data_IF_197030726879
#
_entry.id   IF_197030726879
#
_cell.length_a   1.000
_cell.length_b   1.000
_cell.length_c   1.000
_cell.angle_alpha   90.00
_cell.angle_beta   90.00
_cell.angle_gamma   90.00
#
_symmetry.space_group_name_H-M   'P 1'
#
loop_
_entity.id
_entity.type
_entity.pdbx_description
1 polymer ?
#
# COMPACT_ATOMS: atom_id res chain seq x y z
N UNK A 1 13.48 -30.63 -71.71
CA UNK A 1 12.98 -29.18 -71.37
C UNK A 1 11.90 -28.19 -70.78
N UNK A 2 10.42 -28.94 -71.57
CA UNK A 2 9.57 -28.15 -71.10
C UNK A 2 9.16 -29.24 -69.46
N UNK A 3 9.28 -30.57 -69.36
CA UNK A 3 9.04 -31.34 -67.91
C UNK A 3 9.98 -30.57 -67.35
N UNK A 4 10.94 -29.97 -67.24
CA UNK A 4 12.31 -29.47 -65.92
C UNK A 4 11.90 -28.20 -65.99
N UNK A 5 11.09 -27.62 -66.84
CA UNK A 5 10.44 -26.13 -66.32
C UNK A 5 9.45 -26.05 -65.58
N UNK A 6 8.56 -27.38 -65.62
CA UNK A 6 7.53 -27.41 -64.60
C UNK A 6 7.97 -28.06 -63.49
N UNK A 7 8.90 -28.70 -63.55
CA UNK A 7 9.61 -28.92 -62.01
C UNK A 7 10.22 -27.62 -61.00
N UNK A 8 10.62 -27.03 -61.95
CA UNK A 8 11.38 -25.47 -61.27
C UNK A 8 10.17 -24.52 -60.58
N UNK A 9 9.18 -24.76 -61.31
CA UNK A 9 8.29 -23.48 -61.33
C UNK A 9 7.00 -24.61 -59.97
N UNK A 10 7.43 -25.28 -59.73
CA UNK A 10 6.28 -26.04 -58.79
C UNK A 10 7.09 -26.10 -57.62
N UNK A 11 8.36 -26.39 -57.76
CA UNK A 11 9.46 -25.48 -56.52
C UNK A 11 9.54 -24.20 -56.03
N UNK A 12 9.34 -23.32 -56.73
CA UNK A 12 9.10 -22.20 -57.15
C UNK A 12 8.08 -21.67 -56.02
N UNK A 13 6.78 -22.55 -56.38
CA UNK A 13 5.72 -22.20 -55.84
C UNK A 13 5.91 -22.56 -54.36
N UNK A 14 6.28 -24.08 -54.38
CA UNK A 14 6.03 -24.98 -53.16
C UNK A 14 7.42 -24.27 -51.73
N UNK A 15 8.61 -23.30 -52.51
CA UNK A 15 8.79 -22.64 -51.47
C UNK A 15 8.48 -20.94 -51.00
N UNK A 16 7.49 -20.82 -52.27
CA UNK A 16 6.55 -19.07 -51.90
C UNK A 16 5.80 -19.60 -51.20
N UNK A 17 5.11 -20.81 -50.53
CA UNK A 17 4.33 -21.09 -49.72
C UNK A 17 4.78 -21.27 -48.26
N UNK A 18 6.14 -21.08 -48.21
CA UNK A 18 6.85 -21.36 -47.03
C UNK A 18 6.74 -19.78 -45.93
N UNK A 19 5.85 -20.03 -45.51
CA UNK A 19 5.38 -18.75 -44.46
C UNK A 19 5.35 -17.14 -44.56
N UNK A 20 4.41 -16.80 -45.24
CA UNK A 20 3.76 -15.74 -44.85
C UNK A 20 3.62 -16.13 -42.99
N UNK A 21 4.81 -16.52 -42.40
CA UNK A 21 3.98 -15.90 -41.08
C UNK A 21 3.54 -14.47 -41.01
N UNK A 22 2.48 -14.52 -40.98
CA UNK A 22 1.70 -13.34 -40.76
C UNK A 22 2.91 -12.80 -39.40
N UNK A 23 3.87 -11.53 -39.20
CA UNK A 23 4.20 -11.34 -38.13
C UNK A 23 2.97 -10.90 -37.38
N UNK A 24 2.70 -10.86 -36.13
CA UNK A 24 1.67 -11.42 -35.75
C UNK A 24 1.66 -9.87 -34.97
N UNK A 25 1.47 -8.86 -35.08
CA UNK A 25 1.16 -7.41 -35.07
C UNK A 25 1.33 -7.09 -33.23
N UNK A 26 2.81 -6.25 -33.46
CA UNK A 26 3.72 -6.65 -31.74
C UNK A 26 2.31 -5.61 -30.84
N UNK A 27 2.03 -6.37 -30.22
CA UNK A 27 1.15 -5.12 -28.80
C UNK A 27 1.59 -4.96 -28.29
N UNK A 28 1.27 -3.24 -27.95
CA UNK A 28 2.32 -2.37 -26.60
C UNK A 28 1.63 -2.27 -26.14
N UNK A 29 1.95 -2.27 -24.70
CA UNK A 29 0.90 -1.83 -23.39
C UNK A 29 2.03 -0.89 -22.83
N UNK A 30 1.25 0.23 -22.56
CA UNK A 30 1.96 1.52 -21.88
C UNK A 30 1.44 1.22 -20.34
N UNK A 31 2.37 0.84 -19.89
CA UNK A 31 2.20 0.27 -18.15
C UNK A 31 3.19 1.68 -17.32
N UNK A 32 2.05 2.50 -16.57
CA UNK A 32 2.38 3.37 -15.70
C UNK A 32 2.94 2.82 -14.49
N UNK A 33 4.69 3.23 -13.79
CA UNK A 33 4.94 2.38 -12.84
C UNK A 33 5.64 3.09 -11.61
N UNK A 34 5.32 4.04 -11.13
CA UNK A 34 5.53 4.86 -10.04
C UNK A 34 7.08 4.08 -9.20
N UNK A 35 6.79 2.63 -8.82
CA UNK A 35 7.86 2.04 -8.24
C UNK A 35 9.08 1.76 -9.14
N UNK A 36 9.07 2.06 -10.51
CA UNK A 36 10.26 2.68 -11.06
C UNK A 36 11.22 3.75 -10.79
N UNK A 37 10.80 4.38 -9.99
CA UNK A 37 11.96 5.56 -9.46
C UNK A 37 12.00 4.86 -8.17
N UNK A 38 11.71 4.20 -7.79
CA UNK A 38 12.52 3.67 -6.45
C UNK A 38 13.68 2.63 -6.16
N UNK A 39 14.57 2.76 -5.83
CA UNK A 39 15.90 2.07 -6.18
C UNK A 39 15.51 0.59 -6.00
N UNK A 40 14.78 0.13 -4.80
CA UNK A 40 14.83 -1.38 -4.35
C UNK A 40 13.55 -2.02 -5.48
N UNK A 41 12.67 -1.32 -5.85
CA UNK A 41 11.82 -1.61 -6.49
C UNK A 41 12.32 -1.77 -7.74
N UNK A 42 12.38 -1.27 -8.60
CA UNK A 42 13.09 -0.73 -9.80
C UNK A 42 13.87 -1.99 -10.84
N UNK A 43 14.37 -2.26 -10.17
CA UNK A 43 15.56 -3.69 -10.32
C UNK A 43 14.57 -4.59 -10.68
N UNK A 44 13.64 -4.84 -9.43
CA UNK A 44 12.66 -6.11 -9.45
C UNK A 44 11.55 -5.65 -10.54
N UNK A 45 11.06 -4.76 -11.24
CA UNK A 45 10.10 -4.31 -12.15
C UNK A 45 10.83 -4.20 -13.14
N UNK A 46 12.33 -3.90 -14.16
CA UNK A 46 12.72 -4.31 -15.06
C UNK A 46 13.37 -5.80 -15.44
N UNK A 47 13.50 -6.74 -14.58
CA UNK A 47 14.04 -7.71 -14.78
C UNK A 47 12.06 -8.63 -14.87
N UNK A 48 11.26 -8.02 -14.38
CA UNK A 48 9.96 -8.82 -14.04
C UNK A 48 9.21 -8.57 -15.64
N UNK A 49 9.18 -7.31 -16.33
CA UNK A 49 8.79 -6.89 -17.37
C UNK A 49 9.48 -7.73 -18.40
N UNK A 50 11.24 -7.78 -18.70
CA UNK A 50 11.98 -8.55 -19.72
C UNK A 50 11.39 -10.11 -19.57
N UNK A 51 11.38 -10.35 -18.62
CA UNK A 51 11.31 -12.70 -18.19
C UNK A 51 9.85 -12.07 -19.07
N UNK A 52 8.93 -11.43 -18.85
CA UNK A 52 7.59 -11.27 -19.47
C UNK A 52 7.52 -11.74 -21.33
N UNK A 53 8.62 -10.34 -21.02
CA UNK A 53 8.49 -10.27 -22.53
C UNK A 53 9.42 -11.27 -23.58
N UNK A 54 10.40 -11.68 -22.95
CA UNK A 54 11.15 -12.91 -23.35
C UNK A 54 10.14 -14.28 -23.38
N UNK A 55 9.28 -14.54 -23.00
CA UNK A 55 8.40 -15.54 -22.97
C UNK A 55 6.78 -15.12 -23.98
N UNK A 56 7.00 -13.59 -24.37
CA UNK A 56 6.05 -13.63 -24.82
C UNK A 56 6.29 -12.58 -26.05
N UNK A 57 6.78 -12.86 -26.89
CA UNK A 57 7.63 -12.31 -28.25
C UNK A 57 6.63 -10.79 -28.92
N UNK A 58 6.25 -11.72 -28.95
CA UNK A 58 4.63 -10.44 -29.45
C UNK A 58 4.00 -9.47 -28.78
N UNK A 59 4.24 -9.19 -27.85
CA UNK A 59 3.68 -7.89 -26.58
C UNK A 59 5.29 -7.46 -26.22
N UNK A 60 4.94 -6.07 -26.00
CA UNK A 60 6.31 -5.12 -25.79
C UNK A 60 5.76 -4.25 -24.41
N UNK A 61 6.19 -4.25 -23.27
CA UNK A 61 5.61 -3.13 -22.23
C UNK A 61 6.40 -1.80 -22.13
N UNK A 62 6.05 -0.97 -22.75
CA UNK A 62 6.31 0.63 -22.72
C UNK A 62 6.14 0.99 -21.38
N UNK A 63 7.30 0.68 -20.58
CA UNK A 63 7.03 1.28 -18.98
C UNK A 63 7.58 2.97 -19.14
N UNK A 64 6.24 3.24 -18.30
CA UNK A 64 6.18 5.25 -18.33
C UNK A 64 6.64 5.26 -16.55
N UNK A 65 7.75 5.28 -15.94
CA UNK A 65 8.13 5.93 -15.18
C UNK A 65 7.74 7.24 -14.37
N UNK A 66 7.12 7.62 -13.46
CA UNK A 66 6.92 8.84 -13.07
C UNK A 66 6.42 8.87 -11.17
N UNK A 67 7.26 9.85 -10.57
CA UNK A 67 7.39 10.14 -9.46
C UNK A 67 5.61 9.88 -8.63
N UNK A 68 5.48 9.10 -7.87
CA UNK A 68 4.43 9.17 -6.86
C UNK A 68 3.27 9.98 -6.82
N UNK A 69 4.12 10.91 -6.46
CA UNK A 69 3.39 12.23 -6.11
C UNK A 69 2.82 13.06 -7.71
N UNK A 70 3.47 12.78 -8.67
CA UNK A 70 2.56 13.33 -9.81
C UNK A 70 2.12 12.41 -10.47
N UNK A 71 2.03 11.10 -10.39
CA UNK A 71 1.42 10.05 -10.68
C UNK A 71 0.00 10.33 -11.90
N UNK A 72 -0.94 10.91 -10.80
CA UNK A 72 -2.51 10.92 -10.90
C UNK A 72 -2.48 12.00 -11.94
N UNK A 73 -1.54 13.26 -11.35
CA UNK A 73 -1.52 14.45 -12.64
C UNK A 73 -1.33 14.06 -13.96
N UNK A 74 0.10 13.20 -14.09
CA UNK A 74 0.72 13.20 -15.34
C UNK A 74 0.02 11.97 -16.27
N UNK A 75 -0.31 10.83 -15.44
CA UNK A 75 -1.67 9.75 -16.79
C UNK A 75 -2.56 10.86 -17.13
N UNK A 76 -3.16 10.95 -16.28
CA UNK A 76 -4.64 12.29 -16.46
C UNK A 76 -4.28 13.42 -17.51
N UNK A 77 -3.39 13.78 -17.56
CA UNK A 77 -2.84 14.88 -18.28
C UNK A 77 -2.79 13.97 -19.45
N UNK A 78 -2.13 12.86 -20.11
CA UNK A 78 -1.57 12.31 -20.84
C UNK A 78 -2.68 11.67 -21.67
N UNK A 79 -3.64 10.84 -21.19
CA UNK A 79 -5.08 10.90 -20.99
C UNK A 79 -5.69 11.79 -22.09
N UNK A 80 -5.81 12.77 -21.51
CA UNK A 80 -6.24 14.45 -21.74
C UNK A 80 -5.84 14.78 -22.99
N UNK A 81 -4.82 14.11 -23.35
CA UNK A 81 -3.86 14.52 -24.44
C UNK A 81 -3.90 13.79 -25.64
N UNK A 82 -4.93 12.55 -25.78
CA UNK A 82 -5.16 11.29 -26.09
C UNK A 82 -3.68 10.14 -26.37
N UNK A 83 -3.16 10.53 -25.37
CA UNK A 83 -2.52 9.32 -25.27
C UNK A 83 -2.81 7.88 -24.31
N UNK A 84 -2.73 6.80 -24.75
CA UNK A 84 -3.17 5.71 -24.28
C UNK A 84 -2.23 5.39 -22.79
N UNK A 85 -3.21 5.01 -21.77
CA UNK A 85 -2.56 4.73 -20.93
C UNK A 85 -3.69 2.87 -20.42
N UNK A 86 -3.06 2.13 -20.74
CA UNK A 86 -2.90 0.54 -20.17
C UNK A 86 -2.96 0.18 -19.31
N UNK A 87 -2.00 -0.04 -18.64
CA UNK A 87 -1.76 -0.60 -17.45
C UNK A 87 -1.14 0.32 -16.17
N UNK A 88 -1.55 1.18 -14.89
CA UNK A 88 -1.03 1.78 -13.72
C UNK A 88 -0.84 0.92 -13.00
N UNK A 89 0.46 0.70 -12.53
CA UNK A 89 0.73 0.26 -11.07
C UNK A 89 0.56 1.25 -10.41
N UNK A 90 -0.50 1.73 -9.27
CA UNK A 90 -1.28 2.46 -8.55
C UNK A 90 -1.78 1.78 -6.92
N UNK A 91 -2.37 2.87 -6.49
CA UNK A 91 -2.83 2.63 -5.11
C UNK A 91 -4.68 3.04 -5.14
N UNK A 92 -5.35 2.54 -4.02
CA UNK A 92 -6.18 2.33 -3.91
C UNK A 92 -7.10 3.77 -3.77
N UNK A 93 -6.50 4.63 -3.55
CA UNK A 93 -6.88 5.97 -3.33
C UNK A 93 -6.73 7.13 -4.82
N UNK A 94 -6.63 6.30 -5.71
CA UNK A 94 -6.64 6.66 -7.07
C UNK A 94 -7.99 6.22 -7.51
N UNK A 95 -8.84 5.78 -7.30
CA UNK A 95 -9.56 4.51 -7.96
C UNK A 95 -10.61 5.76 -8.08
N UNK A 96 -11.53 6.74 -7.33
CA UNK A 96 -12.50 7.51 -7.06
C UNK A 96 -12.02 8.34 -8.36
N UNK A 97 -10.97 9.24 -8.66
CA UNK A 97 -10.83 10.27 -9.50
C UNK A 97 -10.61 9.77 -11.19
N UNK A 98 -10.31 8.35 -10.91
CA UNK A 98 -9.79 7.60 -12.24
C UNK A 98 -11.38 6.85 -12.96
N UNK A 99 -12.15 6.32 -11.79
CA UNK A 99 -13.42 5.71 -12.48
C UNK A 99 -14.46 7.32 -12.38
N UNK A 100 -14.17 8.27 -12.36
CA UNK A 100 -15.21 9.25 -12.52
C UNK A 100 -14.85 9.93 -13.69
N UNK A 101 -13.33 9.62 -14.12
CA UNK A 101 -12.90 10.21 -15.38
C UNK A 101 -13.18 9.51 -16.26
N UNK A 102 -14.00 8.67 -16.34
CA UNK A 102 -13.87 7.37 -16.94
C UNK A 102 -12.72 6.43 -17.58
N UNK A 103 -11.57 6.49 -17.00
CA UNK A 103 -10.22 6.24 -17.28
C UNK A 103 -9.44 4.66 -16.81
N UNK A 104 -10.79 3.87 -16.00
CA UNK A 104 -10.29 2.76 -16.03
C UNK A 104 -11.54 1.88 -16.28
N UNK A 105 -11.14 0.72 -16.41
CA UNK A 105 -12.40 -0.81 -16.77
C UNK A 105 -12.30 -1.61 -15.33
N UNK A 106 -13.40 -2.37 -15.34
CA UNK A 106 -13.51 -3.39 -14.51
C UNK A 106 -12.31 -4.40 -15.10
N UNK A 107 -12.09 -4.89 -13.57
CA UNK A 107 -11.05 -6.05 -14.34
C UNK A 107 -11.77 -7.18 -14.45
N UNK A 108 -12.91 -7.18 -13.88
CA UNK A 108 -13.84 -8.43 -14.56
C UNK A 108 -13.51 -8.54 -16.36
N UNK A 109 -13.95 -7.43 -16.91
CA UNK A 109 -14.05 -7.65 -18.22
C UNK A 109 -12.72 -7.35 -18.65
N UNK A 110 -11.71 -7.99 -18.09
CA UNK A 110 -10.26 -7.90 -19.22
C UNK A 110 -9.72 -9.16 -18.51
N UNK A 111 -9.46 -9.78 -17.37
CA UNK A 111 -8.97 -10.28 -16.66
C UNK A 111 -9.88 -11.84 -17.24
N UNK A 112 -9.32 -13.04 -17.34
CA UNK A 112 -9.96 -13.90 -17.33
C UNK A 112 -10.36 -14.68 -16.62
N UNK A 113 -11.83 -15.12 -16.21
CA UNK A 113 -12.37 -15.53 -15.29
C UNK A 113 -11.93 -16.30 -13.90
N UNK A 114 -11.17 -17.17 -14.39
CA UNK A 114 -10.69 -18.02 -13.46
C UNK A 114 -9.68 -17.62 -12.94
N UNK A 115 -8.91 -16.56 -13.55
CA UNK A 115 -7.65 -15.83 -12.94
C UNK A 115 -8.26 -14.89 -11.86
N UNK A 116 -9.48 -13.99 -12.00
CA UNK A 116 -9.93 -13.08 -11.10
C UNK A 116 -10.81 -13.79 -10.19
N UNK A 117 -11.41 -14.58 -10.47
CA UNK A 117 -11.78 -15.70 -9.40
C UNK A 117 -10.80 -16.19 -8.43
N UNK A 118 -8.97 -15.95 -8.42
CA UNK A 118 -8.27 -16.49 -7.81
C UNK A 118 -7.55 -15.40 -6.51
N UNK A 119 -8.31 -14.08 -6.80
CA UNK A 119 -8.14 -13.58 -5.91
C UNK A 119 -8.98 -13.67 -4.56
N UNK A 120 -8.58 -12.84 -3.11
CA UNK A 120 -9.44 -13.10 -2.07
C UNK A 120 -10.68 -12.26 -2.46
N UNK A 121 -11.53 -11.84 -1.98
CA UNK A 121 -12.58 -11.50 -2.17
C UNK A 121 -12.94 -9.84 -1.30
N UNK A 122 -11.94 -10.33 0.20
CA UNK A 122 -12.12 -9.63 1.32
C UNK A 122 -10.79 -8.29 0.92
N UNK A 123 -9.96 -8.99 0.29
CA UNK A 123 -8.93 -7.90 -0.43
C UNK A 123 -9.12 -6.87 -1.83
N UNK A 124 -10.30 -7.52 -2.29
CA UNK A 124 -10.76 -7.19 -3.71
C UNK A 124 -11.87 -5.82 -3.22
N UNK A 125 -12.96 -6.23 -2.62
CA UNK A 125 -13.71 -5.49 -1.65
C UNK A 125 -13.29 -3.63 -1.27
N UNK A 126 -11.88 -3.78 -1.24
CA UNK A 126 -11.25 -2.55 -1.01
C UNK A 126 -11.46 -1.68 -2.30
N UNK A 127 -11.52 -1.99 -3.15
CA UNK A 127 -11.60 -1.56 -4.54
C UNK A 127 -12.78 -0.77 -5.28
N UNK A 128 -13.51 -1.68 -4.31
CA UNK A 128 -15.08 -1.26 -4.91
C UNK A 128 -15.33 0.35 -4.64
N UNK A 129 -15.39 0.91 -5.32
CA UNK A 129 -16.72 2.48 -5.97
C UNK A 129 -17.26 2.14 -6.90
N UNK A 130 -18.46 3.32 -6.36
CA UNK A 130 -20.10 3.10 -6.99
C UNK A 130 -20.91 1.92 -6.44
N UNK A 131 -20.89 0.97 -8.38
CA UNK A 131 -21.44 0.04 -8.35
C UNK A 131 -20.73 -1.29 -8.36
N UNK A 132 -19.21 -0.91 -8.69
CA UNK A 132 -18.50 -1.74 -8.93
C UNK A 132 -16.66 -2.08 -8.20
N UNK A 133 -15.88 -2.97 -9.09
CA UNK A 133 -14.75 -3.35 -8.91
C UNK A 133 -13.42 -2.69 -9.48
N UNK A 134 -13.10 -1.69 -9.66
CA UNK A 134 -12.20 -1.10 -10.45
C UNK A 134 -10.50 -1.23 -9.84
N UNK A 135 -10.12 -2.17 -9.55
CA UNK A 135 -8.80 -2.46 -9.46
C UNK A 135 -8.55 -4.21 -8.60
N UNK A 136 -7.43 -4.32 -9.12
CA UNK A 136 -6.60 -5.71 -8.27
C UNK A 136 -5.29 -5.86 -7.65
N UNK A 137 -5.62 -6.11 -6.23
CA UNK A 137 -4.46 -5.71 -5.39
C UNK A 137 -3.16 -6.82 -6.40
N UNK A 138 -2.16 -6.09 -6.41
CA UNK A 138 -0.41 -6.97 -6.37
C UNK A 138 -0.28 -7.64 -5.37
N UNK A 139 -0.70 -7.19 -3.98
CA UNK A 139 -0.71 -7.67 -2.76
C UNK A 139 -0.99 -6.84 -1.80
N UNK A 140 -1.17 -7.69 -0.19
CA UNK A 140 -1.67 -6.37 0.55
C UNK A 140 -0.85 -6.34 1.68
N UNK A 141 -1.04 -5.26 2.65
CA UNK A 141 -0.06 -4.57 3.89
C UNK A 141 -1.35 -4.36 4.86
N UNK A 142 -0.81 -4.21 5.79
CA UNK A 142 -1.67 -3.71 7.54
C UNK A 142 -0.96 -2.92 8.39
N UNK A 143 -1.23 -2.57 8.84
CA UNK A 143 -0.70 -1.56 9.54
C UNK A 143 0.00 -2.58 11.06
N UNK A 144 1.31 -2.39 10.97
CA UNK A 144 2.29 -3.01 12.16
C UNK A 144 2.95 -2.35 12.83
N UNK A 145 3.24 -2.40 14.23
CA UNK A 145 3.99 -2.15 14.85
C UNK A 145 5.21 -2.57 14.54
N UNK A 146 6.84 -1.91 14.09
CA UNK A 146 7.97 -2.11 13.79
C UNK A 146 8.69 -2.26 15.02
N UNK A 147 8.95 -3.14 15.15
CA UNK A 147 9.96 -3.20 16.89
C UNK A 147 11.47 -3.58 16.78
N UNK A 148 12.14 -2.54 17.55
CA UNK A 148 13.82 -3.00 16.80
C UNK A 148 13.74 -4.07 18.21
N UNK A 149 14.25 -5.43 18.09
CA UNK A 149 13.91 -6.42 19.51
C UNK A 149 15.38 -6.11 20.05
N UNK A 150 16.33 -5.90 19.47
CA UNK A 150 18.18 -5.54 20.07
C UNK A 150 17.61 -4.40 21.46
N UNK A 151 16.89 -3.54 20.81
CA UNK A 151 16.78 -2.08 21.73
C UNK A 151 15.55 -2.64 22.93
N UNK A 152 14.76 -3.31 22.59
CA UNK A 152 13.74 -3.86 23.80
C UNK A 152 14.11 -5.05 24.56
N UNK A 153 14.68 -5.82 23.86
CA UNK A 153 15.22 -6.94 24.57
C UNK A 153 16.79 -6.64 25.72
N UNK A 154 17.25 -5.38 25.33
CA UNK A 154 18.55 -5.12 26.35
C UNK A 154 17.66 -3.86 27.38
N UNK A 155 16.22 -3.45 27.12
CA UNK A 155 15.64 -3.35 28.29
C UNK A 155 15.01 -4.38 29.29
N UNK A 156 15.28 -5.91 29.17
CA UNK A 156 14.45 -6.51 29.90
C UNK A 156 12.82 -7.06 29.16
N UNK A 157 12.15 -6.48 28.26
CA UNK A 157 11.18 -6.66 27.50
C UNK A 157 11.44 -7.97 26.52
N UNK A 158 10.73 -9.12 26.93
CA UNK A 158 10.92 -10.25 25.85
C UNK A 158 9.44 -10.02 24.61
N UNK A 159 9.97 -10.27 23.34
CA UNK A 159 8.76 -10.00 22.62
C UNK A 159 7.83 -11.22 21.93
N UNK A 160 8.02 -12.75 23.20
CA UNK A 160 6.40 -13.35 23.12
C UNK A 160 5.19 -12.33 23.77
N UNK A 161 5.62 -11.85 25.02
CA UNK A 161 5.08 -10.98 25.68
C UNK A 161 4.75 -9.47 25.12
N UNK A 162 4.95 -9.53 24.00
CA UNK A 162 4.44 -7.95 23.57
C UNK A 162 2.74 -7.94 23.56
N UNK A 163 2.47 -6.84 24.17
CA UNK A 163 1.33 -6.25 24.52
C UNK A 163 0.06 -6.38 23.98
N UNK A 164 -0.70 -7.03 24.02
CA UNK A 164 -1.98 -7.32 23.81
C UNK A 164 -3.13 -5.84 24.31
N UNK A 165 -2.92 -5.05 24.81
CA UNK A 165 -3.67 -3.71 25.30
C UNK A 165 -3.05 -2.47 25.35
N UNK A 166 -3.45 -1.54 24.58
CA UNK A 166 -2.88 -0.42 25.05
C UNK A 166 -2.10 0.38 26.56
N UNK A 167 -2.77 -0.25 27.40
CA UNK A 167 -2.09 -0.09 28.92
C UNK A 167 -1.06 -0.87 28.88
N UNK A 168 -0.87 -1.92 28.14
CA UNK A 168 0.55 -2.59 28.13
C UNK A 168 1.36 -2.13 27.38
N UNK A 169 1.02 -2.01 26.35
CA UNK A 169 1.73 -1.21 25.46
C UNK A 169 2.20 0.31 26.27
N UNK A 170 1.95 1.07 26.74
CA UNK A 170 2.04 1.94 27.17
C UNK A 170 3.44 1.42 28.96
N UNK A 171 2.77 0.59 29.37
CA UNK A 171 3.93 -0.19 30.81
C UNK A 171 5.20 -0.23 29.52
N UNK A 172 5.26 -0.80 28.39
CA UNK A 172 6.25 -1.02 27.86
C UNK A 172 7.16 0.05 27.29
N UNK A 173 6.10 1.18 26.90
CA UNK A 173 6.51 2.60 26.63
C UNK A 173 7.38 2.92 27.58
N UNK A 174 6.87 2.86 28.49
CA UNK A 174 7.30 3.38 30.40
C UNK A 174 8.50 3.07 30.44
N UNK A 175 8.99 1.78 30.59
CA UNK A 175 9.80 0.72 30.51
C UNK A 175 11.20 1.03 29.63
N UNK A 176 11.09 1.08 28.41
CA UNK A 176 12.14 1.35 27.22
C UNK A 176 12.57 2.77 27.56
N UNK A 177 11.46 3.90 28.12
CA UNK A 177 11.66 5.09 28.19
C UNK A 177 12.74 5.28 29.64
N UNK A 178 12.37 4.64 30.74
CA UNK A 178 13.23 4.67 31.77
C UNK A 178 14.77 3.92 31.54
N UNK A 179 14.54 3.30 30.60
CA UNK A 179 16.56 2.21 30.49
C UNK A 179 17.43 3.30 29.30
N UNK A 180 16.29 4.09 28.56
CA UNK A 180 17.14 4.59 27.65
C UNK A 180 17.16 6.37 27.89
N UNK A 181 16.92 6.64 29.33
CA UNK A 181 16.84 8.29 29.42
C UNK A 181 18.05 8.74 29.32
N UNK A 182 19.22 8.24 29.67
CA UNK A 182 20.62 8.93 30.16
C UNK A 182 21.38 8.46 29.11
N UNK A 183 20.50 7.90 27.71
CA UNK A 183 21.39 7.79 26.67
C UNK A 183 21.56 8.16 25.31
N UNK A 184 22.20 8.60 24.79
CA UNK A 184 22.35 9.19 23.38
C UNK A 184 21.87 8.16 22.27
N UNK A 185 21.80 7.03 22.34
CA UNK A 185 21.56 6.00 21.36
C UNK A 185 20.27 6.20 20.71
N UNK A 186 19.49 6.26 21.26
CA UNK A 186 17.53 6.58 21.32
C UNK A 186 17.09 7.73 20.72
N UNK A 187 16.41 8.04 20.03
CA UNK A 187 16.09 9.28 19.97
C UNK A 187 14.23 9.38 19.87
N UNK A 188 13.84 7.70 19.54
CA UNK A 188 12.23 7.89 19.64
C UNK A 188 12.02 6.27 20.07
N UNK A 189 11.44 6.48 21.56
CA UNK A 189 10.95 5.23 22.11
C UNK A 189 9.44 4.59 21.49
N UNK A 190 8.32 5.50 20.96
CA UNK A 190 7.49 5.00 20.41
C UNK A 190 7.16 5.75 18.96
N UNK A 191 7.16 5.75 18.10
CA UNK A 191 6.99 6.38 16.83
C UNK A 191 5.77 6.84 16.27
N UNK A 192 5.04 7.85 16.64
CA UNK A 192 3.38 7.72 15.38
C UNK A 192 4.02 9.17 14.82
N UNK A 193 3.52 9.33 13.59
CA UNK A 193 3.83 10.06 12.38
C UNK A 193 3.07 11.50 12.93
N UNK A 194 3.51 12.98 12.69
CA UNK A 194 2.37 13.74 13.27
C UNK A 194 2.57 15.14 11.91
N UNK A 195 3.50 15.00 11.04
CA UNK A 195 4.21 15.72 10.03
C UNK A 195 2.47 16.21 9.08
N UNK A 196 2.38 17.51 8.57
CA UNK A 196 1.08 17.96 8.14
C UNK A 196 1.17 17.78 6.59
N UNK A 197 1.49 16.08 6.16
CA UNK A 197 1.52 15.56 4.92
C UNK A 197 0.04 14.70 4.68
N UNK A 198 -0.27 14.04 3.27
CA UNK A 198 -1.29 12.92 3.30
C UNK A 198 -0.72 11.89 3.80
N UNK A 199 -0.05 10.93 3.71
CA UNK A 199 1.02 9.74 4.56
C UNK A 199 0.34 9.87 5.48
N UNK A 200 0.58 11.26 6.81
CA UNK A 200 0.73 10.65 7.85
C UNK A 200 -0.88 10.48 8.21
N UNK A 201 -2.04 11.76 7.23
CA UNK A 201 -3.14 11.48 7.69
C UNK A 201 -3.48 9.93 7.61
N UNK A 202 -3.40 9.39 6.70
CA UNK A 202 -3.34 7.65 6.34
C UNK A 202 -2.80 7.06 7.41
N UNK A 203 -1.92 7.47 8.55
CA UNK A 203 -1.32 6.67 9.42
C UNK A 203 -2.10 6.86 10.52
N UNK A 204 -2.81 8.20 10.05
CA UNK A 204 -3.18 8.91 11.57
C UNK A 204 -5.05 8.16 11.53
N UNK A 205 -5.50 8.18 10.49
CA UNK A 205 -6.16 6.91 10.79
C UNK A 205 -6.45 5.42 10.50
N UNK A 206 -5.63 4.78 10.50
CA UNK A 206 -5.04 3.34 10.91
C UNK A 206 -5.17 3.41 12.18
N UNK A 207 -4.50 4.73 12.99
CA UNK A 207 -5.01 4.69 14.87
C UNK A 207 -6.07 5.04 15.05
N UNK A 208 -6.84 5.62 14.27
CA UNK A 208 -8.19 5.81 14.74
C UNK A 208 -8.66 4.79 14.53
N UNK A 209 -8.86 3.99 13.27
CA UNK A 209 -9.71 2.28 12.87
C UNK A 209 -9.52 1.80 14.30
N UNK A 210 -8.01 1.43 14.95
CA UNK A 210 -7.34 0.73 15.68
C UNK A 210 -8.14 1.24 17.16
N UNK A 211 -8.68 1.99 17.12
CA UNK A 211 -9.57 2.43 18.82
C UNK A 211 -10.92 2.51 18.67
N UNK A 212 -11.66 2.07 17.19
CA UNK A 212 -12.67 1.73 16.85
C UNK A 212 -13.71 2.60 16.08
N UNK A 213 -12.65 4.03 15.58
CA UNK A 213 -13.23 5.01 15.30
C UNK A 213 -13.64 4.46 13.61
N UNK A 214 -14.31 5.33 12.64
CA UNK A 214 -14.41 5.29 11.88
C UNK A 214 -14.70 7.04 11.04
N UNK A 215 -13.84 7.19 10.07
CA UNK A 215 -14.43 8.08 9.07
C UNK A 215 -15.07 8.12 7.89
N UNK A 216 -15.60 7.30 7.32
CA UNK A 216 -16.05 6.96 6.26
C UNK A 216 -17.11 5.93 6.37
N UNK A 217 -18.38 6.13 6.09
CA UNK A 217 -19.08 4.96 6.11
C UNK A 217 -18.99 4.22 4.83
N UNK A 218 -19.93 2.65 5.06
CA UNK A 218 -19.52 1.63 4.04
C UNK A 218 -20.37 2.74 2.62
N UNK A 219 -21.29 3.79 2.81
CA UNK A 219 -22.46 4.29 1.43
C UNK A 219 -21.51 5.43 0.99
N UNK A 220 -20.07 5.62 1.92
CA UNK A 220 -19.18 6.69 1.00
C UNK A 220 -19.40 8.39 1.94
N UNK A 221 -20.15 7.83 2.77
CA UNK A 221 -20.26 9.52 3.78
C UNK A 221 -19.68 9.51 4.81
N UNK A 222 -19.35 10.86 5.31
CA UNK A 222 -18.87 11.09 6.77
C UNK A 222 -19.21 10.83 7.82
N UNK A 223 -18.64 9.60 8.62
CA UNK A 223 -19.36 9.02 9.65
C UNK A 223 -19.42 9.99 10.60
N UNK A 224 -20.75 10.02 11.43
CA UNK A 224 -21.15 10.97 12.55
C UNK A 224 -19.89 10.85 13.62
N UNK A 225 -18.76 11.48 13.45
CA UNK A 225 -17.55 11.87 14.32
C UNK A 225 -18.43 12.23 15.28
N UNK A 226 -19.44 12.43 15.99
CA UNK A 226 -20.16 13.13 17.00
C UNK A 226 -21.13 12.22 17.65
N UNK A 227 -21.07 11.05 17.25
CA UNK A 227 -21.82 9.38 17.63
C UNK A 227 -20.94 9.11 18.69
N UNK A 228 -21.43 8.49 20.15
CA UNK A 228 -20.60 7.82 21.43
C UNK A 228 -19.25 7.39 20.83
N UNK A 229 -19.03 6.09 20.13
CA UNK A 229 -18.33 5.26 19.38
C UNK A 229 -16.96 5.91 18.98
N UNK A 230 -17.50 6.84 17.62
CA UNK A 230 -16.33 7.88 17.02
C UNK A 230 -15.74 8.95 18.07
N UNK A 231 -16.55 9.48 18.66
CA UNK A 231 -16.18 10.74 19.66
C UNK A 231 -15.03 9.84 20.31
N UNK A 232 -15.79 9.09 21.36
CA UNK A 232 -14.80 8.13 22.20
C UNK A 232 -13.43 7.90 21.95
N UNK A 233 -13.23 7.04 20.30
CA UNK A 233 -12.29 6.78 19.54
C UNK A 233 -11.16 7.85 19.80
N UNK A 234 -11.71 8.98 19.18
CA UNK A 234 -10.82 10.06 18.54
C UNK A 234 -10.25 10.66 19.82
N UNK A 235 -11.07 10.89 20.59
CA UNK A 235 -10.88 11.35 22.13
C UNK A 235 -9.39 10.48 22.77
N UNK A 236 -9.69 9.31 22.80
CA UNK A 236 -8.65 8.03 23.29
C UNK A 236 -7.08 8.35 22.43
N UNK A 237 -7.55 8.06 21.19
CA UNK A 237 -6.63 8.29 20.13
C UNK A 237 -5.37 9.49 20.27
N UNK A 238 -6.41 10.73 20.64
CA UNK A 238 -5.49 12.60 20.52
C UNK A 238 -5.15 12.29 21.62
N UNK A 239 -5.93 11.93 22.83
CA UNK A 239 -4.59 11.77 24.18
C UNK A 239 -3.60 10.73 24.18
N UNK A 240 -3.79 9.64 23.40
CA UNK A 240 -2.83 8.71 23.28
C UNK A 240 -1.62 9.63 22.62
N UNK A 241 -1.85 10.42 21.76
CA UNK A 241 -0.86 11.21 20.88
C UNK A 241 -0.17 12.51 21.86
N UNK A 242 -1.15 12.90 22.93
CA UNK A 242 -0.63 14.14 23.95
C UNK A 242 0.03 13.33 24.67
N UNK A 243 -0.37 12.17 25.46
CA UNK A 243 0.94 11.18 26.37
C UNK A 243 2.49 11.17 25.24
N UNK A 244 2.49 10.66 24.40
CA UNK A 244 3.73 10.23 23.67
C UNK A 244 4.56 11.47 23.41
N UNK A 245 3.57 12.22 22.74
CA UNK A 245 4.64 14.05 22.29
C UNK A 245 4.86 14.64 24.20
N UNK A 246 4.12 14.67 25.06
CA UNK A 246 3.94 15.53 26.22
C UNK A 246 5.33 15.10 26.81
N UNK A 247 5.59 13.22 26.81
CA UNK A 247 6.71 13.21 27.61
C UNK A 247 7.64 12.44 27.00
N UNK A 248 7.68 13.01 25.95
CA UNK A 248 8.97 12.89 24.43
C UNK A 248 9.47 11.45 24.15
N UNK A 249 8.43 10.97 24.19
CA UNK A 249 8.44 9.41 23.94
C UNK A 249 7.85 9.46 22.13
N UNK A 250 7.52 10.67 21.49
CA UNK A 250 7.65 10.51 19.70
C UNK A 250 8.48 12.25 20.12
N UNK A 251 8.58 12.55 18.54
CA UNK A 251 8.73 13.87 18.13
C UNK A 251 8.05 14.60 17.64
N UNK A 252 7.51 15.59 17.62
CA UNK A 252 6.94 16.25 16.68
C UNK A 252 7.56 16.78 15.29
N UNK A 253 6.32 16.57 14.83
CA UNK A 253 6.54 17.04 12.73
C UNK A 253 7.50 16.10 11.75
N UNK A 254 7.27 14.71 12.84
CA UNK A 254 7.94 13.24 11.68
C UNK A 254 7.03 12.85 10.46
N UNK A 255 7.61 12.48 9.89
CA UNK A 255 7.26 11.79 8.68
C UNK A 255 7.81 10.80 9.13
N UNK A 256 6.59 9.85 8.13
CA UNK A 256 6.95 8.08 8.14
C UNK A 256 8.57 7.92 7.54
N UNK A 257 8.76 8.30 6.70
CA UNK A 257 10.31 8.72 6.23
C UNK A 257 11.23 8.32 7.22
N UNK A 258 10.87 9.60 8.26
CA UNK A 258 11.94 10.12 8.73
C UNK A 258 12.04 9.28 10.30
N UNK A 259 11.04 8.31 10.44
CA UNK A 259 11.02 7.37 11.52
C UNK A 259 11.31 5.83 10.96
N UNK A 260 11.18 5.50 9.68
CA UNK A 260 11.96 4.45 9.10
C UNK A 260 13.52 4.99 8.34
N UNK A 261 13.97 6.12 8.35
CA UNK A 261 15.12 6.36 8.71
C UNK A 261 15.87 6.11 10.03
N UNK A 262 15.22 6.62 10.53
CA UNK A 262 15.92 6.55 12.50
C UNK A 262 15.94 5.06 12.96
N UNK A 263 14.35 4.58 12.48
CA UNK A 263 14.34 3.27 12.47
C UNK A 263 15.65 2.29 12.11
N UNK A 264 16.76 2.25 10.72
CA UNK A 264 17.24 1.97 10.26
C UNK A 264 18.17 1.91 10.65
N UNK A 265 18.65 3.35 11.20
CA UNK A 265 19.81 3.99 11.66
C UNK A 265 19.76 2.82 13.63
N UNK A 266 19.10 2.26 13.58
CA UNK A 266 18.79 1.81 15.42
C UNK A 266 18.46 2.41 15.97
N UNK A 267 17.78 4.05 16.18
CA UNK A 267 17.53 4.96 16.89
C UNK A 267 16.35 5.02 17.05
N UNK A 268 15.90 3.96 17.26
CA UNK A 268 14.06 4.07 17.21
C UNK A 268 13.41 2.28 17.64
N UNK A 269 13.08 2.26 19.22
CA UNK A 269 11.96 1.39 19.33
C UNK A 269 11.49 0.54 18.98
N UNK A 270 10.23 1.75 18.54
CA UNK A 270 8.92 1.01 18.06
C UNK A 270 8.57 1.68 17.38
N UNK A 271 7.57 1.43 15.97
CA UNK A 271 6.82 2.89 15.40
C UNK A 271 6.03 2.22 14.78
N UNK A 272 4.73 2.82 14.55
CA UNK A 272 3.61 2.52 13.72
C UNK A 272 3.84 2.79 12.24
N UNK A 273 3.62 1.64 11.36
CA UNK A 273 4.05 2.00 9.94
C UNK A 273 3.03 0.79 9.15
N UNK A 274 2.81 1.02 7.56
CA UNK A 274 2.35 -0.76 6.88
C UNK A 274 3.59 -1.26 6.53
N UNK A 275 3.38 -2.34 6.49
CA UNK A 275 4.59 -3.56 6.35
C UNK A 275 5.65 -3.45 5.06
N UNK A 276 4.90 -2.53 4.25
CA UNK A 276 5.89 -1.81 2.61
C UNK A 276 7.05 -0.88 3.10
N UNK A 277 7.18 -0.35 4.65
CA UNK A 277 7.90 0.85 4.87
C UNK A 277 8.98 0.03 5.10
N UNK A 278 9.46 -1.37 5.73
CA UNK A 278 10.52 -2.19 5.34
C UNK A 278 11.90 -2.01 4.60
N UNK A 279 11.39 -1.85 3.04
CA UNK A 279 11.99 -1.44 2.06
C UNK A 279 12.83 -0.32 2.48
N UNK A 280 12.58 0.74 2.84
CA UNK A 280 13.31 2.09 2.78
C UNK A 280 14.40 1.70 3.99
N UNK A 281 13.44 0.89 5.46
CA UNK A 281 15.11 0.54 6.51
C UNK A 281 15.52 0.01 6.20
N UNK A 282 15.77 -1.36 5.01
CA UNK A 282 16.69 -1.52 4.65
C UNK A 282 17.85 -1.11 3.67
N UNK A 283 16.97 0.07 3.03
CA UNK A 283 18.20 1.23 2.40
C UNK A 283 19.15 1.70 3.12
N UNK A 284 18.31 2.17 4.56
CA UNK A 284 19.81 2.86 5.35
C UNK A 284 20.60 1.86 5.94
N UNK A 285 19.78 0.80 6.34
CA UNK A 285 21.48 -0.22 6.88
C UNK A 285 20.91 -2.14 6.57
N UNK A 286 21.30 -2.47 5.67
CA UNK A 286 21.22 -3.76 5.26
C UNK A 286 21.39 -5.04 6.42
N UNK A 287 22.00 -4.61 7.35
CA UNK A 287 21.60 -4.80 8.73
C UNK A 287 20.15 -5.16 9.68
N UNK A 288 19.27 -4.45 9.25
CA UNK A 288 18.40 -3.76 9.66
C UNK A 288 17.16 -4.77 9.78
N UNK A 289 17.58 -5.75 8.72
CA UNK A 289 17.09 -7.37 9.31
C UNK A 289 17.29 -7.99 10.47
N UNK A 290 18.23 -7.66 10.86
CA UNK A 290 18.82 -8.83 12.00
C UNK A 290 17.62 -8.45 13.18
N UNK A 291 17.79 -6.78 13.19
CA UNK A 291 17.10 -6.42 14.58
C UNK A 291 15.66 -6.10 14.28
N UNK A 292 15.06 -6.18 12.92
CA UNK A 292 13.54 -5.73 13.26
C UNK A 292 12.87 -6.95 13.15
N UNK A 293 11.75 -6.67 13.82
CA UNK A 293 10.79 -8.01 14.01
C UNK A 293 9.36 -7.10 13.87
N UNK A 294 7.93 -7.65 13.72
CA UNK A 294 6.64 -7.10 13.80
C UNK A 294 5.69 -7.17 14.78
N UNK A 295 5.37 -6.36 15.48
CA UNK A 295 3.66 -7.18 16.22
C UNK A 295 2.39 -6.30 15.60
N UNK A 296 1.61 -7.34 15.43
CA UNK A 296 0.34 -6.38 15.57
C UNK A 296 -0.03 -5.35 16.56
N UNK A 297 -1.03 -4.61 16.03
CA UNK A 297 -1.42 -3.57 16.62
C UNK A 297 -2.28 -4.09 18.08
N UNK A 298 -2.47 -3.94 19.54
CA UNK A 298 -3.27 -4.44 20.91
C UNK A 298 -4.31 -4.65 20.26
N UNK A 299 -5.25 -5.36 20.58
CA UNK A 299 -6.69 -6.07 20.34
C UNK A 299 -7.50 -5.49 21.45
N UNK A 300 -6.91 -4.33 22.50
CA UNK A 300 -7.82 -3.88 22.63
C UNK A 300 -6.74 -2.15 23.21
N UNK A 301 -7.47 -1.19 22.09
CA UNK A 301 -7.06 0.04 21.99
C UNK A 301 -8.38 0.97 22.38
N UNK A 302 -8.33 1.16 23.62
CA UNK A 302 -9.13 2.04 24.17
C UNK A 302 -10.37 1.55 24.49
N UNK A 303 -11.56 1.99 24.76
CA UNK A 303 -13.11 1.66 25.08
C UNK A 303 -13.67 0.80 23.94
N UNK A 304 -13.43 1.05 22.86
CA UNK A 304 -14.15 0.34 21.86
C UNK A 304 -13.17 -0.41 20.25
N UNK A 305 -11.79 0.23 20.68
CA UNK A 305 -10.81 -0.19 19.82
C UNK A 305 -10.73 -2.23 20.24
N UNK A 306 -10.42 -2.41 18.84
CA UNK A 306 -10.05 -3.78 18.60
C UNK A 306 -8.78 -4.64 18.41
N UNK A 307 -8.03 -3.38 18.12
CA UNK A 307 -6.78 -3.70 17.28
C UNK A 307 -6.75 -3.82 16.01
N UNK A 308 -8.18 -2.86 15.22
CA UNK A 308 -8.38 -3.15 13.97
C UNK A 308 -7.18 -2.52 12.83
N UNK A 309 -6.81 -3.37 12.15
CA UNK A 309 -5.59 -2.47 11.26
C UNK A 309 -6.04 -2.55 9.78
N UNK A 310 -6.00 -0.96 9.12
CA UNK A 310 -5.63 -1.34 8.35
C UNK A 310 -5.08 -1.80 7.39
N UNK A 311 -6.05 -2.40 5.88
CA UNK A 311 -5.71 -2.71 4.42
C UNK A 311 -5.25 -1.63 3.57
N UNK A 312 -3.86 -1.93 3.25
CA UNK A 312 -3.40 -0.49 2.24
C UNK A 312 -3.42 -2.01 1.31
N UNK A 313 -3.29 -1.48 -0.45
CA UNK A 313 -2.96 -2.71 -1.50
C UNK A 313 -1.71 -1.50 -2.57
N UNK A 314 -1.20 -2.35 -2.69
CA UNK A 314 -0.52 -1.69 -4.25
C UNK A 314 -0.91 -2.27 -5.25
N UNK A 315 -1.68 -2.30 -6.27
CA UNK A 315 -2.47 -2.59 -7.44
C UNK A 315 -2.34 -2.22 -8.75
N UNK A 316 -2.85 -3.11 -9.65
CA UNK A 316 -3.13 -2.41 -11.06
C UNK A 316 -4.16 -2.05 -11.23
N UNK A 317 -4.55 -1.18 -11.93
CA UNK A 317 -5.51 -0.34 -12.53
C UNK A 317 -5.43 -0.77 -14.04
N UNK A 318 -6.74 -0.78 -14.81
CA UNK A 318 -6.47 -1.47 -15.75
C UNK A 318 -7.18 -0.12 -16.73
N UNK A 319 -6.38 0.29 -17.96
CA UNK A 319 -7.33 1.32 -18.60
C UNK A 319 -8.54 0.88 -19.32
N UNK A 320 -9.43 1.91 -19.88
CA UNK A 320 -10.52 1.72 -20.50
C UNK A 320 -10.05 1.84 -21.99
N UNK A 321 -10.81 1.08 -23.03
CA UNK A 321 -10.94 0.81 -24.43
C UNK A 321 -10.10 -0.30 -24.64
N UNK A 322 -9.33 -0.56 -23.75
CA UNK A 322 -8.44 -1.83 -24.72
C UNK A 322 -9.21 -2.73 -25.73
N UNK A 323 -8.43 -2.79 -27.04
CA UNK A 323 -8.24 -4.16 -27.73
C UNK A 323 -8.42 -5.13 -27.10
N UNK A 324 -9.13 -6.26 -27.57
CA UNK A 324 -9.18 -7.52 -27.46
C UNK A 324 -7.36 -8.13 -27.33
N UNK A 325 -6.86 -7.46 -28.37
CA UNK A 325 -5.39 -8.23 -28.21
C UNK A 325 -4.67 -7.66 -26.84
N UNK A 326 -4.81 -6.55 -26.37
CA UNK A 326 -4.05 -5.56 -24.89
C UNK A 326 -5.14 -6.10 -24.07
N UNK A 327 -6.14 -6.60 -23.98
CA UNK A 327 -6.82 -7.10 -23.12
C UNK A 327 -6.00 -8.85 -22.68
N UNK A 328 -6.27 -9.29 -23.46
CA UNK A 328 -5.32 -10.86 -23.59
C UNK A 328 -3.52 -10.77 -22.73
N UNK A 329 -2.60 -9.46 -23.38
CA UNK A 329 -1.68 -8.90 -22.72
C UNK A 329 -1.56 -8.27 -21.88
N UNK A 330 -2.46 -8.08 -21.02
CA UNK A 330 -2.52 -7.20 -19.69
C UNK A 330 -3.29 -8.63 -18.88
N UNK A 331 -3.87 -9.36 -19.52
CA UNK A 331 -4.31 -10.89 -18.08
C UNK A 331 -3.38 -11.51 -18.19
N UNK A 332 -2.46 -12.02 -19.37
CA UNK A 332 -1.13 -12.64 -19.41
C UNK A 332 -0.07 -12.10 -18.36
N UNK A 333 0.22 -10.36 -18.26
CA UNK A 333 1.25 -10.12 -17.79
C UNK A 333 0.60 -9.54 -16.27
N UNK A 334 -0.49 -9.76 -16.13
CA UNK A 334 -1.22 -9.91 -14.72
C UNK A 334 -0.70 -11.12 -13.94
N UNK A 335 -0.82 -12.18 -14.58
CA UNK A 335 -0.58 -13.59 -14.19
C UNK A 335 0.68 -13.75 -13.96
N UNK A 336 1.71 -13.37 -15.10
CA UNK A 336 3.15 -13.49 -14.55
C UNK A 336 3.35 -12.53 -13.46
N UNK A 337 2.85 -11.45 -13.07
CA UNK A 337 3.26 -10.70 -11.76
C UNK A 337 2.68 -11.83 -11.00
N UNK A 338 2.06 -12.59 -10.65
CA UNK A 338 1.36 -13.34 -9.65
C UNK A 338 1.76 -14.53 -9.66
N UNK A 339 2.74 -14.83 -10.06
CA UNK A 339 3.70 -16.48 -10.20
C UNK A 339 4.47 -16.35 -8.93
N UNK A 340 4.48 -17.52 -8.17
CA UNK A 340 5.55 -17.57 -7.23
C UNK A 340 6.93 -17.34 -7.53
N UNK A 341 7.17 -18.02 -8.53
CA UNK A 341 8.44 -17.29 -9.22
C UNK A 341 8.64 -15.49 -9.36
N UNK A 342 7.96 -15.04 -9.38
CA UNK A 342 7.98 -13.39 -9.86
C UNK A 342 7.71 -13.06 -8.16
N UNK A 343 6.77 -13.74 -7.63
CA UNK A 343 6.70 -12.64 -6.16
C UNK A 343 7.51 -13.19 -4.75
N UNK A 344 7.69 -14.19 -5.10
CA UNK A 344 8.35 -14.59 -3.74
C UNK A 344 9.53 -13.89 -2.96
N UNK A 345 10.64 -13.53 -3.91
CA UNK A 345 11.69 -12.75 -3.58
C UNK A 345 11.13 -11.04 -3.53
N UNK A 346 9.91 -10.70 -4.10
CA UNK A 346 9.20 -9.59 -3.87
C UNK A 346 8.56 -9.25 -2.15
N UNK A 347 7.68 -10.25 -2.20
CA UNK A 347 7.65 -10.53 -0.73
C UNK A 347 8.21 -10.12 0.39
N UNK A 348 9.21 -10.77 0.47
CA UNK A 348 10.51 -11.39 1.63
C UNK A 348 11.63 -10.24 1.59
N UNK A 349 11.49 -9.68 0.45
CA UNK A 349 13.05 -8.79 0.15
C UNK A 349 12.39 -7.36 0.01
N UNK A 350 11.81 -6.86 -0.60
CA UNK A 350 11.77 -5.44 -1.42
C UNK A 350 9.96 -5.08 -0.64
N UNK A 351 9.03 -5.57 -0.97
CA UNK A 351 7.67 -5.02 -0.14
C UNK A 351 7.29 -6.05 0.99
N UNK A 352 7.94 -6.15 2.04
CA UNK A 352 7.29 -7.12 3.07
C UNK A 352 6.02 -7.35 2.89
N UNK A 353 4.88 -8.19 2.49
CA UNK A 353 3.13 -7.79 2.63
C UNK A 353 2.93 -9.20 2.46
N UNK A 354 1.78 -9.50 2.22
CA UNK A 354 0.68 -10.96 2.28
C UNK A 354 -0.11 -10.78 0.92
N UNK A 355 -0.29 -12.52 0.54
CA UNK A 355 -0.25 -12.35 -0.38
C UNK A 355 -2.00 -12.48 -0.91
N UNK A 356 -2.61 -11.96 -2.00
CA UNK A 356 -3.80 -11.11 -2.41
C UNK A 356 -4.46 -12.54 -3.66
N UNK A 357 -3.94 -13.44 -3.93
CA UNK A 357 -4.08 -14.05 -4.85
C UNK A 357 -3.83 -15.69 -4.60
N UNK A 358 -4.43 -16.74 -4.61
CA UNK A 358 -4.61 -17.91 -4.77
C UNK A 358 -3.74 -18.68 -5.12
N UNK A 359 -2.60 -18.57 -6.08
CA UNK A 359 -1.51 -18.83 -7.26
C UNK A 359 -0.42 -18.42 -5.85
N UNK A 360 -0.41 -17.72 -5.11
CA UNK A 360 1.00 -16.86 -4.30
C UNK A 360 0.34 -17.99 -2.66
N UNK A 361 -0.46 -19.04 -2.71
CA UNK A 361 -0.74 -19.01 -1.27
C UNK A 361 0.44 -19.93 -0.76
N UNK A 362 1.27 -20.47 -1.37
CA UNK A 362 2.23 -21.40 -1.03
C UNK A 362 3.41 -20.62 -0.63
N UNK A 363 3.52 -18.99 -1.16
CA UNK A 363 4.82 -18.50 -1.25
C UNK A 363 4.79 -17.84 0.33
N UNK A 364 5.98 -18.14 0.62
CA UNK A 364 6.64 -17.71 2.04
C UNK A 364 6.56 -16.23 1.81
N UNK A 365 5.99 -16.08 3.21
CA UNK A 365 6.04 -14.73 3.80
C UNK A 365 6.93 -14.50 4.86
N UNK A 366 7.55 -13.68 4.88
CA UNK A 366 8.85 -12.76 5.79
C UNK A 366 8.49 -12.90 6.71
N UNK A 367 9.61 -13.63 7.55
CA UNK A 367 9.21 -13.81 9.08
C UNK A 367 9.52 -12.45 10.06
N UNK A 368 9.73 -11.45 9.43
CA UNK A 368 9.50 -10.17 10.07
C UNK A 368 8.60 -9.38 10.41
N UNK A 369 7.14 -10.60 9.53
CA UNK A 369 5.70 -9.96 9.60
C UNK A 369 4.78 -11.20 10.58
N UNK A 370 5.95 -12.43 10.81
CA UNK A 370 5.42 -12.96 11.63
C UNK A 370 4.44 -12.54 12.94
N UNK A 371 4.60 -11.53 14.07
CA UNK A 371 4.00 -10.76 14.90
C UNK A 371 2.88 -10.01 14.23
N UNK A 372 3.11 -9.53 13.01
CA UNK A 372 1.72 -8.81 12.32
C UNK A 372 0.92 -9.49 11.54
N UNK A 373 0.86 -10.67 11.84
CA UNK A 373 0.24 -11.64 10.75
C UNK A 373 -0.97 -12.26 12.11
N UNK A 374 -0.44 -12.36 13.53
CA UNK A 374 -1.26 -12.39 14.49
C UNK A 374 -2.77 -11.38 14.40
N UNK A 375 -2.39 -10.02 13.76
CA UNK A 375 -3.21 -9.27 13.42
C UNK A 375 -4.49 -9.19 12.51
N UNK A 376 -3.87 -10.24 11.69
CA UNK A 376 -4.71 -10.85 9.98
C UNK A 376 -6.21 -11.20 10.53
N UNK A 377 -6.65 -11.37 11.75
CA UNK A 377 -8.36 -11.43 11.89
C UNK A 377 -8.61 -9.99 12.25
N UNK A 378 -8.30 -9.19 12.28
CA UNK A 378 -8.51 -7.63 12.50
C UNK A 378 -8.61 -6.90 11.77
N UNK A 379 -8.31 -7.03 10.79
CA UNK A 379 -7.93 -6.01 9.32
C UNK A 379 -9.45 -5.71 8.89
N UNK A 380 -9.52 -4.11 8.45
CA UNK A 380 -10.48 -3.37 8.42
C UNK A 380 -9.91 -2.92 7.01
N UNK A 381 -10.96 -1.95 6.07
CA UNK A 381 -10.60 -1.80 4.62
C UNK A 381 -10.91 -0.16 5.13
N UNK A 382 -10.70 0.99 4.39
CA UNK A 382 -11.42 2.56 4.22
C UNK A 382 -11.72 2.34 3.30
N UNK A 383 -13.32 2.63 3.13
CA UNK A 383 -14.20 2.82 2.02
C UNK A 383 -13.45 4.56 1.20
N UNK A 384 -13.34 4.17 -0.29
CA UNK A 384 -12.72 5.14 -0.92
C UNK A 384 -13.58 6.39 -1.42
N UNK A 385 -13.26 7.57 -1.54
CA UNK A 385 -14.41 9.01 -1.95
C UNK A 385 -13.05 9.92 -2.33
N UNK A 386 -13.81 10.66 -3.24
CA UNK A 386 -12.84 11.47 -3.81
C UNK A 386 -12.10 12.44 -3.43
N UNK A 387 -12.78 12.86 -2.08
CA UNK A 387 -11.48 14.36 -1.21
C UNK A 387 -11.14 13.22 0.08
N UNK A 388 -10.69 11.78 -0.13
CA UNK A 388 -9.95 11.00 0.90
C UNK A 388 -8.51 12.03 1.63
N UNK A 389 -8.19 11.94 0.42
CA UNK A 389 -6.44 12.53 0.22
C UNK A 389 -6.79 13.97 1.40
N UNK A 390 -7.59 14.79 1.22
CA UNK A 390 -8.28 15.87 2.24
C UNK A 390 -8.34 15.90 3.11
N UNK A 391 -9.50 15.30 3.31
CA UNK A 391 -10.26 14.77 4.57
C UNK A 391 -9.09 13.75 5.62
N UNK A 392 -7.90 12.91 5.04
CA UNK A 392 -7.03 12.29 6.10
C UNK A 392 -6.29 13.57 6.49
N UNK A 393 -5.51 14.16 5.51
CA UNK A 393 -4.60 15.08 5.85
C UNK A 393 -5.25 16.31 6.82
N UNK A 394 -6.31 16.60 7.09
CA UNK A 394 -7.13 17.22 8.36
C UNK A 394 -6.65 16.48 9.91
N UNK A 395 -6.75 15.02 9.61
CA UNK A 395 -6.72 14.63 10.85
C UNK A 395 -4.72 14.62 11.20
N UNK A 396 -3.79 15.20 10.49
CA UNK A 396 -2.65 15.33 10.85
C UNK A 396 -2.93 17.17 11.81
N UNK A 397 -3.50 18.24 10.88
CA UNK A 397 -3.50 19.20 11.39
C UNK A 397 -4.30 19.00 12.52
N UNK A 398 -5.16 18.63 12.64
CA UNK A 398 -6.19 17.94 13.99
C UNK A 398 -5.04 17.75 15.57
N UNK A 399 -4.20 16.66 15.19
CA UNK A 399 -3.20 15.91 16.00
C UNK A 399 -2.50 17.13 16.60
N UNK A 400 -1.94 18.12 15.92
CA UNK A 400 -1.11 19.00 15.37
C UNK A 400 -1.60 20.59 16.86
N UNK A 401 -2.87 20.46 16.81
CA UNK A 401 -3.74 21.72 16.77
C UNK A 401 -4.02 21.19 18.47
N UNK A 402 -4.48 20.44 18.85
CA UNK A 402 -5.00 19.53 19.85
C UNK A 402 -3.02 19.21 20.70
N UNK A 403 -2.37 18.41 20.43
CA UNK A 403 -1.05 17.97 20.71
C UNK A 403 0.15 19.20 20.88
N UNK A 404 0.14 20.22 20.25
CA UNK A 404 1.09 21.35 19.87
C UNK A 404 1.37 23.22 20.40
N UNK A 405 -0.26 22.57 19.47
CA UNK A 405 -0.73 24.53 19.09
C UNK A 405 -1.45 24.82 20.12
N UNK A 406 -1.72 23.87 21.60
CA UNK A 406 -2.56 24.43 22.44
C UNK A 406 -4.15 24.44 22.47
N UNK A 407 -4.46 24.39 21.17
CA UNK A 407 -6.38 24.25 21.42
C UNK A 407 -6.90 22.72 21.90
N UNK A 408 -7.91 23.30 22.63
CA UNK A 408 -8.48 22.36 23.42
C UNK A 408 -9.07 21.04 22.28
N UNK A 409 -9.37 20.10 23.18
CA UNK A 409 -9.83 19.06 22.68
C UNK A 409 -10.99 19.25 21.82
N UNK A 410 -11.88 19.51 22.45
CA UNK A 410 -13.42 19.76 21.66
C UNK A 410 -13.56 20.77 20.21
N UNK A 411 -12.55 21.88 20.15
CA UNK A 411 -12.27 22.35 19.23
C UNK A 411 -11.33 22.20 18.70
N UNK A 412 -10.50 21.35 18.50
CA UNK A 412 -9.69 20.22 17.55
C UNK A 412 -10.58 19.49 17.07
N UNK A 413 -11.38 18.82 17.66
CA UNK A 413 -12.35 18.24 17.13
C UNK A 413 -13.24 18.45 16.29
N UNK A 414 -13.94 19.67 17.05
CA UNK A 414 -15.15 20.78 15.99
C UNK A 414 -14.48 20.94 14.89
N UNK A 415 -12.84 21.54 14.63
CA UNK A 415 -12.64 22.44 13.57
C UNK A 415 -12.21 21.13 12.40
N UNK A 416 -11.83 20.05 12.91
CA UNK A 416 -11.72 18.65 12.03
C UNK A 416 -12.89 18.16 11.19
N UNK A 417 -13.66 18.15 11.98
CA UNK A 417 -15.57 17.91 11.32
C UNK A 417 -15.95 18.93 10.34
N UNK A 418 -16.07 20.41 10.95
CA UNK A 418 -15.67 21.18 9.51
C UNK A 418 -15.06 21.26 8.86
N UNK A 419 -13.62 20.92 8.53
CA UNK A 419 -12.90 20.46 7.27
C UNK A 419 -13.28 19.74 6.29
N UNK A 420 -13.47 18.31 7.05
CA UNK A 420 -13.78 17.03 6.70
C UNK A 420 -14.99 16.99 5.41
N UNK A 421 -16.34 17.85 6.37
CA UNK A 421 -16.94 18.47 5.53
C UNK A 421 -17.21 19.02 4.57
N UNK A 422 -16.15 20.11 4.82
CA UNK A 422 -15.94 21.43 3.63
C UNK A 422 -15.99 20.13 2.36
N UNK A 423 -15.21 19.51 2.83
CA UNK A 423 -14.20 18.66 1.44
C UNK A 423 -14.98 17.41 0.79
N UNK A 424 -15.99 16.98 1.82
CA UNK A 424 -17.33 15.90 1.11
C UNK A 424 -18.23 16.84 0.56
N UNK A 425 -18.67 17.78 0.74
CA UNK A 425 -19.48 18.84 0.16
C UNK A 425 -19.19 19.17 -1.21
N UNK A 426 -17.84 19.49 -1.54
CA UNK A 426 -17.60 20.04 -3.19
C UNK A 426 -16.96 19.17 -4.24
#
# INVERSE_FOLDING_TARGET
>A
MKKFLALVLAAMMALGCMSIASAEEKVTLRFYNYALSETAKADWWNKTVADFEAANPNVDIETITVDYNSMITTFTNDLASGLAVDLVYGEISWVPALVEGGFIAQPADVLSADFYAGYDQGVLDQFYYLDDIYGVPHYFTNSVIFVNKDLVEAAGLKLDEFPTTLEGLKGWIETLAAFYKDGDKVSTIFGLTTAEVPATGSNINAIYKAFGGELITADGELADLNADVNKTAMTEMLDFYKYLIGNGYTQENLKLKDYRAAFGAGNVCMYVDSSWGYAQIGEVDANAANFTVSAALPTTMGTYGKGNSLVESHCFLIGEGLSDAQKAAVDAFLQHCTKPETMEYYLNNIGLAFVAHKNLADCKVSSILEGAAKGKGNVVFQPQIGPMVSVQKQLATMVLNYTVNGMSLEDAIADYINQATYYIDQ
#
